data_IF_917882095878
#
_entry.id   IF_917882095878
#
_cell.length_a   1.000
_cell.length_b   1.000
_cell.length_c   1.000
_cell.angle_alpha   90.00
_cell.angle_beta   90.00
_cell.angle_gamma   90.00
#
_symmetry.space_group_name_H-M   'P 1'
#
loop_
_entity.id
_entity.type
_entity.pdbx_description
1 polymer ?
2 branched ?
3 non-polymer ?
4 water ?
#
# COMPACT_ATOMS: atom_id res chain seq x y z
N UNK A 1 -21.29 7.70 -14.48
CA UNK A 1 -22.18 6.61 -14.07
C UNK A 1 -21.52 5.24 -14.20
N UNK A 2 -20.20 5.24 -14.39
CA UNK A 2 -19.40 4.01 -14.44
C UNK A 2 -19.56 3.18 -13.17
N UNK A 3 -19.31 1.88 -13.28
CA UNK A 3 -19.38 0.99 -12.13
C UNK A 3 -18.27 1.34 -11.13
N UNK A 4 -18.58 1.19 -9.85
CA UNK A 4 -17.65 1.48 -8.77
C UNK A 4 -16.49 0.47 -8.76
N UNK A 5 -15.35 0.83 -8.16
CA UNK A 5 -14.17 -0.03 -8.25
C UNK A 5 -14.38 -1.47 -7.79
N UNK A 6 -15.23 -1.68 -6.78
CA UNK A 6 -15.49 -3.03 -6.27
C UNK A 6 -16.16 -3.97 -7.26
N UNK A 7 -16.68 -3.40 -8.36
CA UNK A 7 -17.24 -4.18 -9.47
C UNK A 7 -16.19 -4.50 -10.54
N UNK A 8 -15.07 -3.80 -10.49
CA UNK A 8 -14.02 -3.93 -11.52
C UNK A 8 -12.75 -4.61 -11.02
N UNK A 9 -12.62 -4.67 -9.71
CA UNK A 9 -11.48 -5.28 -9.04
C UNK A 9 -11.99 -6.26 -8.02
N UNK A 10 -11.19 -7.28 -7.73
CA UNK A 10 -11.55 -8.21 -6.68
C UNK A 10 -11.17 -7.60 -5.34
N UNK A 11 -12.15 -7.01 -4.67
CA UNK A 11 -11.91 -6.37 -3.39
C UNK A 11 -12.49 -7.20 -2.24
N UNK A 12 -12.72 -8.49 -2.50
CA UNK A 12 -13.28 -9.39 -1.50
C UNK A 12 -12.34 -9.61 -0.31
N UNK A 13 -11.04 -9.36 -0.52
CA UNK A 13 -10.06 -9.48 0.56
C UNK A 13 -9.26 -8.20 0.77
N UNK A 14 -9.94 -7.08 0.62
CA UNK A 14 -9.40 -5.78 0.96
C UNK A 14 -10.44 -5.03 1.77
N UNK A 15 -9.99 -4.20 2.71
CA UNK A 15 -10.83 -3.13 3.26
C UNK A 15 -10.21 -1.79 2.87
N UNK A 16 -11.01 -0.73 2.90
CA UNK A 16 -10.56 0.59 2.50
C UNK A 16 -10.47 1.51 3.70
N UNK A 17 -9.31 2.13 3.88
CA UNK A 17 -9.06 3.09 4.95
C UNK A 17 -9.07 4.50 4.35
N UNK A 18 -9.84 5.40 4.97
CA UNK A 18 -10.17 6.70 4.35
C UNK A 18 -9.54 7.86 5.11
N UNK A 19 -9.38 9.02 4.43
CA UNK A 19 -8.81 10.21 5.05
C UNK A 19 -9.83 11.23 5.55
N UNK A 20 -11.09 10.81 5.75
CA UNK A 20 -12.05 11.71 6.39
C UNK A 20 -11.61 11.97 7.83
N UNK A 21 -12.26 12.91 8.50
CA UNK A 21 -11.83 13.29 9.86
C UNK A 21 -11.78 12.12 10.84
N UNK A 22 -12.69 11.18 10.65
CA UNK A 22 -12.84 10.04 11.55
C UNK A 22 -12.16 8.76 11.03
N UNK A 23 -11.36 8.91 9.97
CA UNK A 23 -10.62 7.80 9.32
C UNK A 23 -11.47 6.54 9.20
N UNK A 24 -12.61 6.72 8.54
CA UNK A 24 -13.59 5.68 8.33
C UNK A 24 -13.02 4.54 7.49
N UNK A 25 -13.50 3.33 7.76
CA UNK A 25 -13.11 2.15 7.00
C UNK A 25 -14.33 1.55 6.33
N UNK A 26 -14.13 1.11 5.09
CA UNK A 26 -15.20 0.46 4.32
C UNK A 26 -14.89 -1.01 4.17
N UNK A 27 -15.85 -1.85 4.55
CA UNK A 27 -15.66 -3.30 4.54
C UNK A 27 -15.54 -3.86 3.13
N UNK A 28 -14.98 -5.06 3.03
CA UNK A 28 -14.88 -5.77 1.77
C UNK A 28 -16.24 -5.90 1.11
N UNK A 29 -17.24 -6.27 1.90
CA UNK A 29 -18.58 -6.45 1.39
C UNK A 29 -19.14 -5.16 0.81
N UNK A 30 -18.95 -4.04 1.52
CA UNK A 30 -19.45 -2.77 1.02
C UNK A 30 -18.70 -2.27 -0.19
N UNK A 31 -17.41 -2.60 -0.28
CA UNK A 31 -16.67 -2.32 -1.51
C UNK A 31 -17.29 -3.08 -2.69
N UNK A 32 -17.61 -4.36 -2.48
CA UNK A 32 -18.18 -5.20 -3.54
C UNK A 32 -19.56 -4.73 -3.95
N UNK A 33 -20.29 -4.15 -3.00
CA UNK A 33 -21.63 -3.63 -3.24
C UNK A 33 -21.60 -2.33 -4.04
N UNK A 34 -20.42 -1.71 -4.14
CA UNK A 34 -20.27 -0.52 -4.99
C UNK A 34 -19.97 0.79 -4.29
N UNK A 35 -19.40 0.73 -3.08
CA UNK A 35 -18.98 1.95 -2.40
C UNK A 35 -18.15 2.85 -3.32
N UNK A 36 -18.50 4.12 -3.32
CA UNK A 36 -17.76 5.14 -4.04
C UNK A 36 -17.94 6.48 -3.34
N UNK A 37 -16.93 7.34 -3.40
CA UNK A 37 -16.97 8.67 -2.78
C UNK A 37 -15.88 9.53 -3.40
N UNK A 38 -15.75 10.75 -2.91
CA UNK A 38 -14.68 11.65 -3.37
C UNK A 38 -13.28 11.06 -3.14
N UNK A 39 -13.17 10.10 -2.23
CA UNK A 39 -11.89 9.51 -1.88
C UNK A 39 -11.55 8.28 -2.70
N UNK A 40 -12.55 7.71 -3.38
CA UNK A 40 -12.41 6.38 -3.95
C UNK A 40 -13.47 6.19 -5.01
N UNK A 41 -13.06 6.16 -6.27
CA UNK A 41 -14.02 6.14 -7.36
C UNK A 41 -13.42 5.58 -8.63
N UNK A 42 -14.27 5.24 -9.59
CA UNK A 42 -13.82 4.81 -10.92
C UNK A 42 -13.75 6.04 -11.79
N UNK A 43 -12.57 6.30 -12.37
CA UNK A 43 -12.41 7.46 -13.23
C UNK A 43 -12.86 7.10 -14.64
N UNK A 44 -12.80 8.09 -15.54
CA UNK A 44 -13.30 7.93 -16.90
C UNK A 44 -12.55 6.84 -17.68
N UNK A 45 -11.30 6.59 -17.29
CA UNK A 45 -10.50 5.55 -17.89
C UNK A 45 -10.66 4.17 -17.22
N UNK A 46 -11.62 4.05 -16.29
CA UNK A 46 -11.88 2.80 -15.60
C UNK A 46 -11.01 2.53 -14.38
N UNK A 47 -10.04 3.41 -14.14
CA UNK A 47 -9.11 3.20 -13.02
C UNK A 47 -9.80 3.28 -11.66
N UNK A 48 -9.36 2.41 -10.74
CA UNK A 48 -9.68 2.57 -9.32
C UNK A 48 -8.83 3.74 -8.83
N UNK A 49 -9.51 4.81 -8.40
CA UNK A 49 -8.86 6.09 -8.17
C UNK A 49 -8.99 6.49 -6.71
N UNK A 50 -7.84 6.82 -6.12
CA UNK A 50 -7.75 7.16 -4.70
C UNK A 50 -7.37 8.64 -4.56
N UNK A 51 -8.22 9.41 -3.89
CA UNK A 51 -7.95 10.82 -3.64
C UNK A 51 -7.90 11.07 -2.14
N UNK A 52 -6.86 11.80 -1.70
CA UNK A 52 -6.75 12.18 -0.29
C UNK A 52 -6.16 13.57 -0.14
N UNK A 53 -6.79 14.42 0.69
CA UNK A 53 -6.26 15.74 1.00
C UNK A 53 -5.22 15.69 2.12
N UNK A 54 -4.26 16.61 2.08
CA UNK A 54 -3.22 16.65 3.11
C UNK A 54 -3.76 17.00 4.50
N UNK A 55 -4.97 17.56 4.53
CA UNK A 55 -5.66 17.93 5.76
C UNK A 55 -6.50 16.78 6.34
N UNK A 56 -6.45 15.62 5.70
CA UNK A 56 -7.29 14.49 6.09
C UNK A 56 -6.99 13.95 7.46
N UNK A 57 -7.93 13.16 7.99
CA UNK A 57 -7.71 12.45 9.23
C UNK A 57 -6.58 11.45 9.09
N UNK A 58 -5.89 11.17 10.19
CA UNK A 58 -4.77 10.23 10.18
C UNK A 58 -4.98 9.12 11.19
N UNK A 59 -4.45 7.93 10.88
CA UNK A 59 -4.55 6.79 11.79
C UNK A 59 -3.70 7.04 13.05
N UNK A 60 -3.91 6.18 14.06
CA UNK A 60 -3.32 6.38 15.39
C UNK A 60 -1.80 6.53 15.42
N UNK A 61 -1.10 5.88 14.49
CA UNK A 61 0.36 5.87 14.49
C UNK A 61 0.98 6.44 13.21
N UNK A 62 0.22 7.27 12.51
CA UNK A 62 0.76 8.02 11.38
C UNK A 62 0.45 9.50 11.48
N UNK A 63 1.38 10.34 10.99
CA UNK A 63 1.12 11.76 10.83
C UNK A 63 0.42 12.11 9.52
N UNK A 64 0.20 11.10 8.67
CA UNK A 64 -0.20 11.33 7.29
C UNK A 64 -1.52 10.65 6.91
N UNK A 65 -2.34 11.32 6.09
CA UNK A 65 -3.65 10.79 5.69
C UNK A 65 -3.52 9.79 4.54
N UNK A 66 -4.53 8.94 4.38
CA UNK A 66 -4.53 7.95 3.31
C UNK A 66 -5.92 7.66 2.78
N UNK A 67 -5.97 7.30 1.50
CA UNK A 67 -7.08 6.55 0.95
C UNK A 67 -6.40 5.32 0.40
N UNK A 68 -6.53 4.21 1.13
CA UNK A 68 -5.63 3.09 0.89
C UNK A 68 -6.29 1.77 1.24
N UNK A 69 -6.11 0.76 0.39
CA UNK A 69 -6.60 -0.57 0.67
C UNK A 69 -5.66 -1.30 1.62
N UNK A 70 -6.26 -2.10 2.49
CA UNK A 70 -5.58 -2.88 3.52
C UNK A 70 -6.01 -4.34 3.33
N UNK A 71 -5.04 -5.23 3.05
CA UNK A 71 -5.35 -6.63 2.77
C UNK A 71 -5.94 -7.34 3.95
N UNK A 72 -7.02 -8.09 3.70
CA UNK A 72 -7.74 -8.86 4.71
C UNK A 72 -7.84 -10.33 4.30
N UNK A 73 -6.89 -11.15 4.75
CA UNK A 73 -6.99 -12.59 4.53
C UNK A 73 -8.35 -13.10 4.99
N UNK A 74 -8.79 -12.58 6.14
CA UNK A 74 -10.13 -12.81 6.64
C UNK A 74 -10.84 -11.45 6.71
N UNK A 75 -11.78 -11.20 5.79
CA UNK A 75 -12.48 -9.91 5.77
C UNK A 75 -13.21 -9.57 7.05
N UNK A 76 -13.44 -10.59 7.91
CA UNK A 76 -14.11 -10.42 9.20
C UNK A 76 -13.15 -10.40 10.39
N UNK A 77 -11.85 -10.47 10.15
CA UNK A 77 -10.89 -10.40 11.26
C UNK A 77 -9.53 -9.89 10.79
N UNK A 78 -9.25 -8.62 11.07
CA UNK A 78 -7.99 -8.01 10.63
C UNK A 78 -6.76 -8.55 11.34
N UNK A 79 -6.97 -9.40 12.34
CA UNK A 79 -5.85 -9.99 13.09
C UNK A 79 -5.30 -11.24 12.40
N UNK A 80 -5.93 -11.67 11.31
CA UNK A 80 -5.46 -12.82 10.53
C UNK A 80 -4.58 -12.32 9.38
N UNK A 81 -3.29 -12.62 9.48
CA UNK A 81 -2.29 -12.07 8.56
C UNK A 81 -1.28 -13.13 8.19
N UNK A 82 -0.44 -12.86 7.19
CA UNK A 82 0.49 -13.89 6.70
C UNK A 82 1.89 -13.77 7.28
N UNK A 83 2.67 -14.84 7.14
CA UNK A 83 4.01 -14.89 7.73
C UNK A 83 5.16 -14.87 6.74
N UNK A 84 6.38 -14.94 7.28
CA UNK A 84 7.59 -14.83 6.47
C UNK A 84 7.84 -16.04 5.54
N UNK A 85 7.34 -17.21 5.93
CA UNK A 85 7.55 -18.43 5.13
C UNK A 85 6.53 -18.54 4.01
N UNK A 86 6.93 -19.20 2.92
CA UNK A 86 6.09 -19.36 1.75
C UNK A 86 6.26 -18.15 0.83
N UNK A 87 5.37 -18.05 -0.16
CA UNK A 87 5.42 -16.99 -1.17
C UNK A 87 4.14 -16.16 -1.14
N UNK A 88 4.33 -14.83 -1.11
CA UNK A 88 3.26 -13.87 -0.95
C UNK A 88 3.52 -12.75 -1.94
N UNK A 89 2.60 -12.59 -2.90
CA UNK A 89 2.87 -11.74 -4.06
C UNK A 89 1.73 -10.77 -4.36
N UNK A 90 2.04 -9.48 -4.47
CA UNK A 90 1.08 -8.49 -4.93
C UNK A 90 1.58 -7.94 -6.25
N UNK A 91 0.70 -7.90 -7.25
CA UNK A 91 1.01 -7.32 -8.55
C UNK A 91 0.01 -6.19 -8.81
N UNK A 92 0.51 -5.08 -9.34
CA UNK A 92 -0.40 -3.99 -9.68
C UNK A 92 0.13 -3.23 -10.89
N UNK A 93 -0.76 -2.55 -11.57
CA UNK A 93 -0.38 -1.53 -12.54
C UNK A 93 -1.14 -0.26 -12.20
N UNK A 94 -0.48 0.87 -12.33
CA UNK A 94 -1.14 2.12 -11.96
C UNK A 94 -0.34 3.34 -12.37
N UNK A 95 -0.77 4.48 -11.88
CA UNK A 95 -0.06 5.73 -12.11
C UNK A 95 -0.42 6.69 -11.02
N UNK A 96 0.46 7.67 -10.81
CA UNK A 96 0.16 8.75 -9.90
C UNK A 96 -0.12 9.99 -10.74
N UNK A 97 -1.27 10.60 -10.49
CA UNK A 97 -1.86 11.64 -11.32
C UNK A 97 -1.56 13.04 -10.76
N UNK A 98 -1.58 13.15 -9.43
CA UNK A 98 -1.42 14.43 -8.76
C UNK A 98 -0.70 14.21 -7.44
N UNK A 99 0.23 15.11 -7.13
CA UNK A 99 0.98 15.03 -5.89
C UNK A 99 0.65 16.20 -4.97
N UNK A 100 0.91 16.03 -3.67
CA UNK A 100 0.75 17.15 -2.74
C UNK A 100 1.99 18.03 -2.82
N UNK A 101 2.02 19.10 -2.03
CA UNK A 101 3.18 19.99 -2.04
C UNK A 101 4.51 19.30 -1.80
N UNK A 102 4.50 18.26 -0.96
CA UNK A 102 5.73 17.52 -0.65
C UNK A 102 6.28 16.76 -1.85
N UNK A 103 5.43 16.54 -2.86
CA UNK A 103 5.82 15.75 -4.03
C UNK A 103 6.07 14.28 -3.73
N UNK A 104 5.43 13.74 -2.68
CA UNK A 104 5.72 12.37 -2.25
C UNK A 104 4.48 11.67 -1.71
N UNK A 105 4.17 10.51 -2.28
CA UNK A 105 3.14 9.63 -1.73
C UNK A 105 3.65 8.19 -1.72
N UNK A 106 2.98 7.33 -0.97
CA UNK A 106 3.27 5.90 -0.97
C UNK A 106 2.09 5.19 -1.65
N UNK A 107 2.39 4.35 -2.62
CA UNK A 107 1.37 3.76 -3.49
C UNK A 107 1.19 2.26 -3.30
N UNK A 108 2.08 1.64 -2.54
CA UNK A 108 1.95 0.23 -2.19
C UNK A 108 2.83 -0.08 -1.00
N UNK A 109 2.44 -1.08 -0.21
CA UNK A 109 3.24 -1.48 0.94
C UNK A 109 3.10 -2.96 1.27
N UNK A 110 4.10 -3.45 2.01
CA UNK A 110 3.88 -4.56 2.93
C UNK A 110 4.01 -3.98 4.33
N UNK A 111 3.00 -4.19 5.18
CA UNK A 111 3.04 -3.66 6.53
C UNK A 111 3.16 -4.80 7.52
N UNK A 112 4.05 -4.64 8.50
CA UNK A 112 4.15 -5.60 9.59
C UNK A 112 3.02 -5.41 10.59
N UNK A 113 2.75 -6.47 11.34
CA UNK A 113 1.74 -6.42 12.40
C UNK A 113 2.09 -7.48 13.42
N UNK A 114 1.80 -7.20 14.68
CA UNK A 114 1.99 -8.19 15.73
C UNK A 114 0.92 -9.27 15.61
N UNK A 115 1.23 -10.45 16.12
CA UNK A 115 0.29 -11.57 16.13
C UNK A 115 -1.06 -11.16 16.73
N UNK A 116 -1.02 -10.30 17.75
CA UNK A 116 -2.24 -9.84 18.42
C UNK A 116 -2.96 -8.68 17.75
N UNK A 117 -2.47 -8.23 16.59
CA UNK A 117 -3.13 -7.16 15.85
C UNK A 117 -2.56 -5.78 16.11
N UNK A 118 -1.69 -5.68 17.11
CA UNK A 118 -1.01 -4.44 17.49
C UNK A 118 -0.10 -3.99 16.35
N UNK A 119 0.05 -2.68 16.19
CA UNK A 119 0.86 -2.14 15.10
C UNK A 119 2.32 -2.59 15.19
N UNK A 120 2.96 -2.72 14.02
CA UNK A 120 4.38 -3.01 13.94
C UNK A 120 4.88 -2.22 12.73
N UNK A 121 6.20 -2.16 12.51
CA UNK A 121 6.67 -1.30 11.41
C UNK A 121 6.25 -1.76 10.00
N UNK A 122 6.20 -0.81 9.05
CA UNK A 122 6.05 -1.23 7.66
C UNK A 122 7.32 -1.94 7.24
N UNK A 123 7.19 -2.93 6.35
CA UNK A 123 8.34 -3.65 5.80
C UNK A 123 8.76 -3.07 4.46
N UNK A 124 7.82 -2.96 3.52
CA UNK A 124 8.12 -2.37 2.22
C UNK A 124 7.22 -1.18 2.00
N UNK A 125 7.79 -0.07 1.54
CA UNK A 125 7.02 1.10 1.13
C UNK A 125 7.43 1.53 -0.27
N UNK A 126 6.47 1.58 -1.20
CA UNK A 126 6.74 2.03 -2.56
C UNK A 126 6.46 3.53 -2.59
N UNK A 127 7.55 4.30 -2.55
CA UNK A 127 7.47 5.76 -2.44
C UNK A 127 7.54 6.38 -3.82
N UNK A 128 6.47 7.07 -4.23
CA UNK A 128 6.43 7.72 -5.53
C UNK A 128 6.78 9.20 -5.44
N UNK A 129 7.69 9.64 -6.30
CA UNK A 129 7.94 11.05 -6.58
C UNK A 129 7.96 11.24 -8.08
N UNK A 130 7.76 12.46 -8.53
CA UNK A 130 7.77 12.75 -9.97
C UNK A 130 9.19 12.63 -10.51
N UNK A 131 9.53 11.45 -11.04
CA UNK A 131 10.87 11.17 -11.52
C UNK A 131 11.53 9.96 -10.89
N UNK A 132 10.92 9.38 -9.86
CA UNK A 132 11.54 8.25 -9.17
C UNK A 132 10.54 7.49 -8.29
N UNK A 133 10.60 6.17 -8.33
CA UNK A 133 9.94 5.35 -7.34
C UNK A 133 11.04 4.70 -6.50
N UNK A 134 10.90 4.79 -5.17
CA UNK A 134 11.84 4.19 -4.26
C UNK A 134 11.12 3.08 -3.50
N UNK A 135 11.52 1.83 -3.77
CA UNK A 135 10.92 0.71 -3.05
C UNK A 135 11.79 0.42 -1.81
N UNK A 136 11.38 1.07 -0.72
CA UNK A 136 12.12 1.04 0.55
C UNK A 136 11.82 -0.22 1.33
N UNK A 137 12.86 -0.88 1.84
CA UNK A 137 12.68 -2.05 2.68
C UNK A 137 13.27 -1.75 4.04
N UNK A 138 12.47 -1.90 5.09
CA UNK A 138 12.91 -1.60 6.44
C UNK A 138 13.99 -2.61 6.87
N UNK A 139 15.00 -2.15 7.60
CA UNK A 139 16.07 -3.03 8.08
C UNK A 139 15.62 -3.90 9.24
N UNK A 140 15.17 -3.26 10.31
CA UNK A 140 14.91 -3.94 11.57
C UNK A 140 13.45 -3.99 11.95
N UNK A 141 13.06 -5.09 12.59
CA UNK A 141 11.66 -5.36 12.94
C UNK A 141 11.14 -4.52 14.10
N UNK A 142 12.04 -3.89 14.84
CA UNK A 142 11.64 -3.05 15.98
C UNK A 142 11.59 -1.57 15.61
N UNK A 143 11.80 -1.28 14.33
CA UNK A 143 11.78 0.10 13.86
C UNK A 143 13.09 0.85 14.00
N UNK A 144 14.04 0.29 14.75
CA UNK A 144 15.41 0.86 14.84
C UNK A 144 16.08 0.78 13.49
N UNK A 145 17.26 1.39 13.36
CA UNK A 145 17.97 1.41 12.08
C UNK A 145 17.24 2.25 11.04
N UNK A 146 17.57 2.03 9.77
CA UNK A 146 16.99 2.80 8.68
C UNK A 146 16.36 1.89 7.63
N UNK A 147 16.26 2.40 6.39
CA UNK A 147 15.69 1.63 5.29
C UNK A 147 16.71 1.37 4.20
N UNK A 148 16.55 0.24 3.53
CA UNK A 148 17.30 -0.08 2.32
C UNK A 148 16.52 0.53 1.17
N UNK A 149 17.13 1.46 0.44
CA UNK A 149 16.48 2.08 -0.71
C UNK A 149 16.69 1.26 -1.97
N UNK A 150 15.68 1.28 -2.83
CA UNK A 150 15.79 0.66 -4.13
C UNK A 150 15.17 1.64 -5.12
N UNK A 151 16.04 2.39 -5.78
CA UNK A 151 15.61 3.50 -6.63
C UNK A 151 15.36 3.05 -8.05
N UNK A 152 14.20 3.43 -8.58
CA UNK A 152 13.88 3.24 -9.98
C UNK A 152 13.67 4.64 -10.55
N UNK A 153 14.69 5.17 -11.19
CA UNK A 153 14.63 6.55 -11.63
C UNK A 153 14.03 6.66 -13.02
N UNK A 154 13.34 7.77 -13.28
CA UNK A 154 12.77 8.05 -14.59
C UNK A 154 11.26 7.86 -14.67
N UNK A 155 10.66 7.38 -13.58
CA UNK A 155 9.21 7.18 -13.51
C UNK A 155 8.55 8.50 -13.15
N UNK A 156 7.80 9.05 -14.11
CA UNK A 156 7.24 10.38 -13.97
C UNK A 156 5.75 10.41 -13.64
N UNK A 157 5.28 11.57 -13.18
CA UNK A 157 3.86 11.80 -13.00
C UNK A 157 3.11 11.41 -14.27
N UNK A 158 2.08 10.59 -14.12
CA UNK A 158 1.25 10.18 -15.24
C UNK A 158 1.73 8.94 -15.97
N UNK A 159 2.97 8.54 -15.73
CA UNK A 159 3.51 7.33 -16.37
C UNK A 159 2.83 6.11 -15.78
N UNK A 160 2.70 5.07 -16.59
CA UNK A 160 2.14 3.81 -16.14
C UNK A 160 3.26 2.95 -15.60
N UNK A 161 3.13 2.52 -14.35
CA UNK A 161 4.07 1.58 -13.76
C UNK A 161 3.44 0.22 -13.53
N UNK A 162 4.26 -0.82 -13.73
CA UNK A 162 3.90 -2.18 -13.41
C UNK A 162 4.77 -2.63 -12.26
N UNK A 163 4.12 -2.98 -11.15
CA UNK A 163 4.82 -3.23 -9.91
C UNK A 163 4.55 -4.63 -9.41
N UNK A 164 5.56 -5.21 -8.79
CA UNK A 164 5.35 -6.43 -8.02
C UNK A 164 6.11 -6.31 -6.71
N UNK A 165 5.48 -6.76 -5.64
CA UNK A 165 6.15 -6.91 -4.35
C UNK A 165 5.90 -8.34 -3.89
N UNK A 166 6.99 -9.08 -3.66
CA UNK A 166 6.89 -10.49 -3.28
C UNK A 166 7.74 -10.76 -2.06
N UNK A 167 7.20 -11.54 -1.12
CA UNK A 167 8.01 -12.13 -0.06
C UNK A 167 8.06 -13.63 -0.31
N UNK A 168 9.28 -14.17 -0.40
CA UNK A 168 9.45 -15.62 -0.36
C UNK A 168 10.45 -15.97 0.73
N UNK A 169 10.01 -16.70 1.74
CA UNK A 169 10.90 -17.18 2.81
C UNK A 169 11.82 -16.09 3.36
N UNK A 170 11.21 -14.96 3.72
CA UNK A 170 11.93 -13.93 4.45
C UNK A 170 12.81 -13.02 3.60
N UNK A 171 12.68 -13.15 2.28
CA UNK A 171 13.35 -12.23 1.35
C UNK A 171 12.28 -11.45 0.59
N UNK A 172 12.45 -10.13 0.51
CA UNK A 172 11.57 -9.25 -0.27
C UNK A 172 12.13 -9.02 -1.66
N UNK A 173 11.28 -9.15 -2.67
CA UNK A 173 11.64 -8.90 -4.06
C UNK A 173 10.74 -7.78 -4.52
N UNK A 174 11.37 -6.68 -4.94
CA UNK A 174 10.63 -5.49 -5.34
C UNK A 174 10.91 -5.22 -6.80
N UNK A 175 9.83 -5.09 -7.57
CA UNK A 175 9.92 -5.04 -9.02
C UNK A 175 9.17 -3.82 -9.57
N UNK A 176 9.86 -3.04 -10.40
CA UNK A 176 9.19 -2.03 -11.22
C UNK A 176 9.56 -2.24 -12.67
N UNK A 177 8.54 -2.34 -13.51
CA UNK A 177 8.70 -2.48 -14.94
C UNK A 177 9.75 -3.55 -15.30
N UNK A 178 9.66 -4.69 -14.61
CA UNK A 178 10.46 -5.86 -14.95
C UNK A 178 11.85 -5.89 -14.33
N UNK A 179 12.17 -4.86 -13.55
CA UNK A 179 13.46 -4.69 -12.91
C UNK A 179 13.28 -5.08 -11.43
N UNK A 180 13.86 -6.20 -11.03
CA UNK A 180 13.69 -6.73 -9.69
C UNK A 180 14.95 -6.58 -8.85
N UNK A 181 14.75 -6.11 -7.61
CA UNK A 181 15.80 -6.05 -6.61
C UNK A 181 15.35 -6.86 -5.40
N UNK A 182 16.29 -7.36 -4.64
CA UNK A 182 15.96 -8.14 -3.46
C UNK A 182 16.62 -7.62 -2.18
N UNK A 183 15.94 -7.85 -1.05
CA UNK A 183 16.50 -7.57 0.26
C UNK A 183 16.15 -8.71 1.21
N UNK A 184 17.14 -9.33 1.84
CA UNK A 184 16.89 -10.44 2.76
C UNK A 184 16.60 -9.88 4.15
N UNK A 185 15.33 -9.60 4.43
CA UNK A 185 14.98 -8.91 5.67
C UNK A 185 15.11 -9.80 6.92
N UNK A 186 14.69 -11.06 6.81
CA UNK A 186 14.84 -11.99 7.92
C UNK A 186 16.33 -12.20 8.22
N UNK A 187 17.15 -12.15 7.17
CA UNK A 187 18.60 -12.25 7.33
C UNK A 187 19.23 -11.05 8.01
N UNK A 188 18.61 -9.88 7.87
CA UNK A 188 19.08 -8.69 8.56
C UNK A 188 18.67 -8.70 10.02
N UNK A 189 17.44 -9.17 10.28
CA UNK A 189 16.91 -9.20 11.64
C UNK A 189 15.96 -10.38 11.78
N UNK A 190 16.38 -11.37 12.57
CA UNK A 190 15.55 -12.57 12.78
C UNK A 190 14.22 -12.23 13.45
N UNK A 191 14.17 -11.06 14.11
CA UNK A 191 12.95 -10.55 14.73
C UNK A 191 11.78 -10.42 13.77
N UNK A 192 12.05 -10.26 12.48
CA UNK A 192 10.96 -10.22 11.49
C UNK A 192 10.15 -11.53 11.46
N UNK A 193 10.74 -12.63 11.93
CA UNK A 193 10.04 -13.92 12.00
C UNK A 193 8.93 -13.89 13.05
N UNK A 194 9.02 -12.94 13.96
CA UNK A 194 8.07 -12.78 15.05
C UNK A 194 6.94 -11.80 14.73
N UNK A 195 6.89 -11.37 13.46
CA UNK A 195 5.80 -10.48 12.98
C UNK A 195 5.01 -11.15 11.87
N UNK A 196 3.79 -10.69 11.68
CA UNK A 196 2.98 -11.06 10.53
C UNK A 196 2.89 -9.88 9.57
N UNK A 197 2.25 -10.08 8.41
CA UNK A 197 2.26 -9.08 7.34
C UNK A 197 0.95 -9.00 6.60
N UNK A 198 0.71 -7.83 6.02
CA UNK A 198 -0.40 -7.64 5.09
C UNK A 198 -0.01 -6.60 4.03
N UNK A 199 -0.55 -6.77 2.83
CA UNK A 199 -0.33 -5.83 1.75
C UNK A 199 -1.21 -4.59 1.91
N UNK A 200 -0.75 -3.49 1.32
CA UNK A 200 -1.55 -2.28 1.17
C UNK A 200 -1.34 -1.71 -0.22
N UNK A 201 -2.36 -1.04 -0.73
CA UNK A 201 -2.22 -0.38 -2.03
C UNK A 201 -3.20 0.76 -2.13
N UNK A 202 -2.74 1.91 -2.62
CA UNK A 202 -3.61 3.07 -2.75
C UNK A 202 -2.81 4.36 -2.73
N UNK A 203 -3.16 5.23 -1.79
CA UNK A 203 -2.63 6.58 -1.78
C UNK A 203 -2.43 7.05 -0.34
N UNK A 204 -1.20 6.90 0.13
CA UNK A 204 -0.81 7.26 1.50
C UNK A 204 0.06 8.51 1.35
N UNK A 205 -0.52 9.66 1.71
CA UNK A 205 0.01 10.96 1.28
C UNK A 205 1.06 11.46 2.25
N UNK A 206 2.30 11.60 1.78
CA UNK A 206 3.40 12.00 2.65
C UNK A 206 3.50 13.52 2.77
N UNK A 207 2.40 14.09 3.24
CA UNK A 207 2.26 15.53 3.40
C UNK A 207 1.02 15.74 4.28
N UNK A 208 1.20 16.37 5.43
CA UNK A 208 0.06 16.69 6.30
C UNK A 208 -0.14 18.20 6.49
N UNK A 209 0.44 19.01 5.61
CA UNK A 209 0.38 20.45 5.78
C UNK A 209 -0.95 21.04 5.35
N UNK A 210 -1.42 22.05 6.08
CA UNK A 210 -2.71 22.66 5.77
C UNK A 210 -2.80 23.21 4.35
N UNK A 211 -1.66 23.62 3.80
CA UNK A 211 -1.64 24.16 2.44
C UNK A 211 -1.04 23.19 1.41
N UNK A 212 -0.92 21.92 1.79
CA UNK A 212 -0.27 20.94 0.93
C UNK A 212 -1.05 20.40 -0.24
N UNK A 213 -2.34 20.72 -0.31
CA UNK A 213 -3.18 20.27 -1.43
C UNK A 213 -3.68 18.85 -1.25
N UNK A 214 -3.44 18.02 -2.26
CA UNK A 214 -3.99 16.66 -2.25
C UNK A 214 -3.33 15.82 -3.33
N UNK A 215 -3.55 14.51 -3.25
CA UNK A 215 -2.94 13.59 -4.21
C UNK A 215 -3.98 12.69 -4.81
N UNK A 216 -3.66 12.20 -6.01
CA UNK A 216 -4.49 11.22 -6.73
C UNK A 216 -3.57 10.12 -7.24
N UNK A 217 -3.90 8.88 -6.89
CA UNK A 217 -3.22 7.70 -7.45
C UNK A 217 -4.27 6.77 -8.04
N UNK A 218 -3.86 6.05 -9.07
CA UNK A 218 -4.77 5.16 -9.83
C UNK A 218 -4.21 3.75 -9.92
N UNK A 219 -5.12 2.78 -9.90
CA UNK A 219 -4.76 1.38 -10.22
C UNK A 219 -5.62 0.87 -11.37
N UNK A 220 -4.98 0.15 -12.30
CA UNK A 220 -5.68 -0.50 -13.42
C UNK A 220 -5.77 -1.99 -13.22
N UNK A 221 -4.93 -2.52 -12.34
CA UNK A 221 -4.95 -3.94 -12.01
C UNK A 221 -4.36 -4.09 -10.61
N UNK A 222 -4.86 -5.08 -9.89
CA UNK A 222 -4.42 -5.34 -8.52
C UNK A 222 -4.74 -6.77 -8.18
N UNK A 223 -3.72 -7.56 -7.87
CA UNK A 223 -3.93 -8.97 -7.51
C UNK A 223 -2.98 -9.40 -6.41
N UNK A 224 -3.44 -10.33 -5.58
CA UNK A 224 -2.66 -10.90 -4.50
C UNK A 224 -2.74 -12.42 -4.58
N UNK A 225 -1.59 -13.07 -4.41
CA UNK A 225 -1.51 -14.53 -4.39
C UNK A 225 -0.65 -14.98 -3.21
N UNK A 226 -1.05 -16.07 -2.56
CA UNK A 226 -0.30 -16.68 -1.48
C UNK A 226 -0.15 -18.15 -1.82
N UNK A 227 1.09 -18.64 -1.82
CA UNK A 227 1.37 -20.01 -2.27
C UNK A 227 2.55 -20.66 -1.54
#
# INVERSE_FOLDING_TARGET
>A
PAAAPGKNFDLSHWKLQLPDANTTEISSANLGLGYTSQYFYTDTDGAMTFWAPTTGGTTANSSYPRSELREMLDPSNSKVNWGWQGTHTMKLSGKTVQLPSSGKIIVAQIHGIMDDGTNAPPLVKAVFQDGQLDMQVKQNSDGTGSDVHNYFTGIKLGDLYNMEIRVTDGVAYVTMNGDTRSVDFVGKDAGWKNLKYYFKAGNFVQDNTSTGGSAIAKLYSLSVSHSNLEHHHHHH
#
